data_IF_367194668455
#
_entry.id   IF_367194668455
#
_cell.length_a   1.000
_cell.length_b   1.000
_cell.length_c   1.000
_cell.angle_alpha   90.00
_cell.angle_beta   90.00
_cell.angle_gamma   90.00
#
_symmetry.space_group_name_H-M   'P 1'
#
loop_
_entity.id
_entity.type
_entity.pdbx_description
1 polymer ?
#
# COMPACT_ATOMS: atom_id res chain seq x y z
N UNK A 1 -23.44 20.00 68.67
CA UNK A 1 -22.91 19.07 67.56
C UNK A 1 -22.11 18.74 66.68
N UNK A 2 -20.54 18.67 66.54
CA UNK A 2 -19.42 18.71 65.91
C UNK A 2 -19.76 18.31 64.74
N UNK A 3 -19.87 18.74 63.47
CA UNK A 3 -20.08 17.96 61.86
C UNK A 3 -18.52 18.37 61.41
N UNK A 4 -17.85 17.02 61.07
CA UNK A 4 -16.67 17.30 60.30
C UNK A 4 -16.70 17.36 58.63
N UNK A 5 -16.18 18.60 59.00
CA UNK A 5 -16.17 18.24 57.08
C UNK A 5 -15.29 17.19 56.37
N UNK A 6 -15.85 16.61 55.55
CA UNK A 6 -14.63 15.48 54.98
C UNK A 6 -13.96 16.52 53.66
N UNK A 7 -12.99 16.37 53.82
CA UNK A 7 -12.44 16.73 52.27
C UNK A 7 -12.03 15.53 51.43
N UNK A 8 -12.91 15.77 50.40
CA UNK A 8 -12.27 14.43 49.37
C UNK A 8 -11.29 15.08 48.69
N UNK A 9 -9.98 14.11 48.98
CA UNK A 9 -8.97 14.34 48.18
C UNK A 9 -8.70 13.35 47.22
N UNK A 10 -9.01 14.43 45.56
CA UNK A 10 -9.51 13.65 44.65
C UNK A 10 -7.67 13.22 44.03
N UNK A 11 -7.29 11.85 43.85
CA UNK A 11 -5.99 11.73 43.74
C UNK A 11 -6.15 11.68 41.90
N UNK A 12 -5.79 12.92 41.48
CA UNK A 12 -5.03 12.54 40.10
C UNK A 12 -4.49 11.39 39.62
N UNK A 13 -4.82 9.96 38.84
CA UNK A 13 -3.73 9.11 38.47
C UNK A 13 -3.38 9.57 37.21
N UNK A 14 -2.04 10.02 37.65
CA UNK A 14 -1.47 10.13 36.59
C UNK A 14 -1.02 8.65 36.07
N UNK A 15 -1.41 8.71 34.49
CA UNK A 15 -0.91 7.40 33.82
C UNK A 15 0.49 7.29 33.20
N UNK A 16 1.66 6.75 34.07
CA UNK A 16 2.86 6.97 33.83
C UNK A 16 2.57 6.05 32.54
N UNK A 17 2.95 6.28 31.04
CA UNK A 17 3.29 5.78 30.63
C UNK A 17 4.72 5.24 30.60
N UNK A 18 4.71 3.60 30.79
CA UNK A 18 6.18 3.11 30.80
C UNK A 18 7.04 2.95 29.10
N UNK A 19 8.14 3.26 29.58
CA UNK A 19 8.96 2.79 28.25
C UNK A 19 8.35 1.96 27.22
N UNK A 20 8.49 1.56 26.02
CA UNK A 20 7.99 1.09 24.87
C UNK A 20 8.96 0.05 24.54
N UNK A 21 9.91 -0.12 25.08
CA UNK A 21 11.44 -1.05 24.18
C UNK A 21 12.02 -0.81 25.06
N UNK A 22 13.46 -2.02 25.15
CA UNK A 22 14.81 -2.01 25.27
C UNK A 22 14.53 -2.15 26.48
N UNK A 23 15.68 -1.80 27.38
CA UNK A 23 16.43 -2.46 29.15
C UNK A 23 15.00 -2.07 29.89
N UNK A 24 14.60 -0.74 29.88
CA UNK A 24 13.43 -0.23 30.23
C UNK A 24 12.31 -1.00 30.49
N UNK A 25 11.89 -1.20 29.39
CA UNK A 25 10.79 -2.55 29.16
C UNK A 25 10.83 -4.04 28.94
N UNK A 26 11.94 -4.37 29.40
CA UNK A 26 12.33 -5.68 29.97
C UNK A 26 12.76 -5.99 28.69
N UNK A 27 13.57 -5.78 27.92
CA UNK A 27 14.42 -5.82 26.85
C UNK A 27 13.03 -6.44 25.59
N UNK A 28 11.92 -5.71 25.50
CA UNK A 28 10.95 -5.67 24.38
C UNK A 28 11.62 -5.14 22.98
N UNK A 29 11.49 -5.22 22.01
CA UNK A 29 11.27 -5.01 20.76
C UNK A 29 10.26 -4.08 20.52
N UNK A 30 10.46 -3.23 19.72
CA UNK A 30 9.39 -2.32 18.93
C UNK A 30 8.41 -3.09 17.65
N UNK A 31 7.80 -3.07 18.03
CA UNK A 31 6.59 -2.84 16.88
C UNK A 31 6.95 -3.20 15.46
N UNK A 32 6.44 -3.45 14.41
CA UNK A 32 6.79 -3.10 12.87
C UNK A 32 8.18 -2.77 12.47
N UNK A 33 9.27 -3.31 13.59
CA UNK A 33 10.75 -3.34 13.16
C UNK A 33 11.38 -2.11 13.47
N UNK A 34 10.93 -1.19 14.63
CA UNK A 34 11.21 0.32 14.49
C UNK A 34 12.54 0.36 15.47
N UNK A 35 13.12 1.14 15.18
CA UNK A 35 14.42 1.31 16.62
C UNK A 35 14.17 1.32 17.79
N UNK A 36 14.74 0.88 18.87
CA UNK A 36 14.40 1.42 19.91
C UNK A 36 15.33 2.25 20.58
N UNK A 37 14.99 3.97 20.35
CA UNK A 37 16.07 4.48 20.98
C UNK A 37 16.80 4.17 22.44
N UNK A 38 17.99 4.81 22.81
CA UNK A 38 18.40 4.95 23.86
C UNK A 38 17.61 5.17 25.32
N UNK A 39 16.54 5.70 25.17
CA UNK A 39 15.18 5.90 26.43
C UNK A 39 14.53 4.85 26.23
N UNK A 40 14.72 4.12 25.79
CA UNK A 40 13.20 3.21 25.35
C UNK A 40 11.85 3.43 24.78
N UNK A 41 12.19 4.09 23.57
CA UNK A 41 10.71 4.25 22.94
C UNK A 41 11.28 3.70 21.43
N UNK A 42 10.19 3.29 20.89
CA UNK A 42 10.27 2.81 19.58
C UNK A 42 9.66 4.33 18.15
N UNK A 43 10.77 4.43 17.22
CA UNK A 43 10.20 5.22 16.28
C UNK A 43 11.72 5.10 14.97
N UNK A 44 11.61 5.58 13.99
CA UNK A 44 12.63 5.27 13.02
C UNK A 44 13.74 6.37 12.18
N UNK A 45 13.39 7.60 12.89
CA UNK A 45 14.33 8.84 12.78
C UNK A 45 15.61 8.32 13.19
N UNK A 46 17.09 9.39 12.71
CA UNK A 46 18.23 8.85 13.84
C UNK A 46 17.88 9.43 14.93
N UNK A 47 16.94 9.78 15.95
CA UNK A 47 16.70 9.85 16.95
C UNK A 47 16.93 8.60 17.92
N UNK A 48 16.07 7.62 17.02
CA UNK A 48 15.94 6.29 17.65
C UNK A 48 16.88 5.31 16.97
N UNK A 49 17.13 5.44 15.83
CA UNK A 49 17.90 4.48 15.35
C UNK A 49 19.20 4.93 15.06
N UNK A 50 19.77 6.20 16.09
CA UNK A 50 21.48 6.37 15.50
C UNK A 50 22.04 6.00 17.08
N UNK A 51 23.17 7.43 17.30
CA UNK A 51 23.75 6.71 18.95
C UNK A 51 23.19 6.32 19.97
N UNK A 52 23.40 4.97 20.48
CA UNK A 52 22.35 4.74 21.55
C UNK A 52 21.41 3.30 21.42
N UNK A 53 21.11 4.03 20.43
CA UNK A 53 19.82 2.63 19.67
C UNK A 53 20.28 1.38 20.67
N UNK A 54 19.10 0.84 21.26
CA UNK A 54 19.07 -0.40 22.04
C UNK A 54 18.60 -1.75 21.37
N UNK A 55 17.93 -1.62 19.94
CA UNK A 55 17.71 -2.39 19.23
C UNK A 55 17.03 -2.29 18.12
N UNK A 56 17.17 -3.03 16.69
CA UNK A 56 16.58 -3.04 15.89
C UNK A 56 17.01 -1.42 14.91
N UNK A 57 18.17 -1.39 14.86
CA UNK A 57 18.83 0.15 14.91
C UNK A 57 19.25 0.54 13.48
N UNK A 58 18.94 -0.71 12.76
CA UNK A 58 19.15 -0.58 10.83
C UNK A 58 17.67 -0.29 11.02
N UNK A 59 16.88 0.27 11.43
CA UNK A 59 15.38 0.06 10.97
C UNK A 59 14.61 -1.38 11.09
N UNK A 60 15.30 -2.42 11.15
CA UNK A 60 15.29 -3.89 10.83
C UNK A 60 14.96 -4.60 12.02
N UNK A 61 14.03 -5.79 11.88
CA UNK A 61 14.10 -6.62 12.85
C UNK A 61 15.66 -7.70 12.86
N UNK A 62 16.53 -7.35 13.57
CA UNK A 62 17.11 -7.91 13.49
C UNK A 62 17.74 -9.18 13.75
N UNK A 63 18.25 -10.23 12.93
CA UNK A 63 18.65 -11.55 12.87
C UNK A 63 19.82 -11.58 12.49
N UNK A 64 21.26 -11.16 12.87
CA UNK A 64 22.56 -11.66 12.98
C UNK A 64 23.19 -11.30 11.58
N UNK A 65 24.22 -11.53 11.47
CA UNK A 65 25.06 -11.46 9.95
C UNK A 65 24.22 -12.23 8.75
N UNK A 66 24.21 -11.32 7.92
CA UNK A 66 23.61 -11.43 6.30
C UNK A 66 23.60 -13.14 6.27
N UNK A 67 22.55 -13.87 6.40
CA UNK A 67 22.12 -15.26 5.84
C UNK A 67 22.90 -15.51 4.29
N UNK A 68 23.77 -16.26 4.01
CA UNK A 68 23.87 -16.55 2.54
C UNK A 68 22.78 -16.57 1.76
N UNK A 69 22.46 -16.28 0.94
CA UNK A 69 21.60 -16.27 0.37
C UNK A 69 21.12 -17.80 -0.11
N UNK A 70 20.35 -18.75 0.06
CA UNK A 70 19.54 -19.97 0.17
C UNK A 70 18.65 -20.14 1.06
N UNK A 71 17.32 -20.01 1.07
CA UNK A 71 16.40 -20.12 1.21
C UNK A 71 14.99 -19.94 0.95
N UNK A 72 14.97 -20.51 -0.78
CA UNK A 72 13.79 -21.52 -1.65
C UNK A 72 12.43 -20.38 -1.40
N UNK A 73 12.61 -18.64 -1.97
CA UNK A 73 11.30 -18.10 -1.83
C UNK A 73 11.48 -17.69 -3.97
N UNK A 74 10.11 -18.65 -3.95
CA UNK A 74 10.08 -18.31 -5.74
C UNK A 74 8.68 -16.62 -6.00
N UNK A 75 9.18 -16.23 -7.11
CA UNK A 75 8.80 -15.26 -7.24
C UNK A 75 8.55 -14.19 -6.02
N UNK A 76 7.74 -13.18 -5.86
CA UNK A 76 7.93 -11.80 -5.30
C UNK A 76 8.67 -12.27 -3.88
N UNK A 77 8.26 -12.88 -3.47
CA UNK A 77 8.85 -13.66 -1.98
C UNK A 77 10.66 -13.64 -2.01
N UNK A 78 11.13 -13.48 -3.37
CA UNK A 78 12.78 -13.67 -2.91
C UNK A 78 13.25 -12.09 -3.49
N UNK A 79 12.53 -11.32 -3.40
CA UNK A 79 12.27 -9.37 -3.77
C UNK A 79 12.34 -9.28 -2.29
N UNK A 80 11.14 -9.42 -1.63
CA UNK A 80 10.81 -8.17 -0.79
C UNK A 80 9.95 -9.76 0.19
N UNK A 81 11.17 -9.23 1.73
CA UNK A 81 10.90 -10.33 2.50
C UNK A 81 9.62 -9.65 3.88
N UNK A 82 9.30 -10.74 4.42
CA UNK A 82 8.45 -9.99 5.71
C UNK A 82 8.79 -8.59 6.20
N UNK A 83 10.22 -8.54 6.80
CA UNK A 83 10.62 -7.27 7.16
C UNK A 83 10.59 -6.27 6.26
N UNK A 84 11.05 -6.45 4.68
CA UNK A 84 10.90 -5.33 4.13
C UNK A 84 9.63 -4.94 3.49
N UNK A 85 8.66 -5.60 3.90
CA UNK A 85 7.13 -5.64 3.79
C UNK A 85 6.22 -4.36 4.79
N UNK A 86 7.07 -5.26 5.86
CA UNK A 86 6.96 -3.98 7.20
C UNK A 86 7.40 -2.49 7.48
N UNK A 87 8.69 -2.61 6.99
CA UNK A 87 9.50 -1.15 6.94
C UNK A 87 8.50 -0.55 5.84
N UNK A 88 8.46 -1.24 4.77
CA UNK A 88 7.50 -0.33 3.45
C UNK A 88 6.62 0.29 3.96
N UNK A 89 5.66 -0.75 4.56
CA UNK A 89 4.08 -0.64 5.14
C UNK A 89 4.46 -0.21 6.76
N UNK A 90 4.71 0.91 7.02
CA UNK A 90 5.48 0.95 8.28
C UNK A 90 4.42 1.58 9.56
N UNK A 91 3.32 2.39 9.24
CA UNK A 91 2.13 2.79 9.91
C UNK A 91 0.99 1.96 9.42
N UNK A 92 1.09 0.82 8.95
CA UNK A 92 -0.27 0.36 8.54
C UNK A 92 -1.08 -0.22 9.74
N UNK A 93 -0.01 -0.36 10.68
CA UNK A 93 -0.78 -0.71 12.13
C UNK A 93 -0.90 0.18 13.43
N UNK A 94 -1.09 1.33 12.46
CA UNK A 94 -1.05 2.19 13.93
C UNK A 94 -2.63 2.40 14.62
N UNK A 95 -3.08 2.63 15.59
CA UNK A 95 -4.32 2.77 15.89
C UNK A 95 -5.16 3.66 15.45
N UNK A 96 -4.39 4.97 14.38
CA UNK A 96 -5.40 5.66 13.74
C UNK A 96 -5.53 5.04 12.53
N UNK A 97 -4.79 3.87 11.97
CA UNK A 97 -5.29 3.66 10.91
C UNK A 97 -6.99 2.29 10.75
N UNK A 98 -7.59 2.61 9.98
CA UNK A 98 -8.89 1.70 9.99
C UNK A 98 -8.34 0.18 9.17
N UNK A 99 -7.50 -0.02 8.55
CA UNK A 99 -7.17 -1.19 8.44
C UNK A 99 -5.91 -1.58 9.24
N UNK A 100 -6.22 -1.47 10.12
CA UNK A 100 -5.16 -1.95 11.37
C UNK A 100 -5.07 -3.46 11.13
N UNK A 101 -4.15 -4.11 11.25
CA UNK A 101 -4.08 -5.52 11.55
C UNK A 101 -4.30 -6.67 10.30
N UNK A 102 -5.21 -5.68 9.18
CA UNK A 102 -5.76 -6.32 7.78
C UNK A 102 -4.85 -6.97 7.37
N UNK A 103 -4.10 -6.19 6.38
CA UNK A 103 -3.24 -6.19 5.55
C UNK A 103 -1.75 -7.01 6.11
N UNK A 104 -1.80 -8.52 5.94
CA UNK A 104 -0.81 -9.14 6.00
C UNK A 104 0.46 -9.60 5.05
N UNK A 105 1.86 -9.51 4.80
CA UNK A 105 2.59 -10.36 4.16
C UNK A 105 1.97 -11.57 3.65
N UNK A 106 1.59 -12.47 4.96
CA UNK A 106 0.96 -13.78 4.03
C UNK A 106 0.19 -13.77 3.09
N UNK A 107 -1.22 -12.38 3.07
CA UNK A 107 -1.95 -12.40 2.39
C UNK A 107 -1.24 -11.34 0.83
N UNK A 108 -0.66 -10.86 1.20
CA UNK A 108 0.33 -10.40 0.15
C UNK A 108 1.06 -11.36 -0.93
N UNK A 109 1.73 -12.21 -0.02
CA UNK A 109 2.36 -13.25 -1.22
C UNK A 109 1.73 -14.18 -1.77
N UNK A 110 0.17 -14.52 -0.93
CA UNK A 110 -0.48 -15.66 -0.94
C UNK A 110 -1.31 -15.04 -2.40
N UNK A 111 -1.31 -13.56 -2.56
CA UNK A 111 -2.38 -12.84 -3.87
C UNK A 111 -1.36 -13.33 -5.17
N UNK A 112 0.11 -12.96 -4.69
CA UNK A 112 0.55 -12.47 -5.68
C UNK A 112 1.02 -13.97 -6.12
N UNK A 113 1.01 -15.08 -5.72
CA UNK A 113 1.48 -15.89 -6.41
C UNK A 113 0.39 -16.71 -7.10
N UNK A 114 -0.45 -16.14 -7.22
CA UNK A 114 -1.79 -16.50 -8.17
C UNK A 114 -1.79 -15.82 -9.78
N UNK A 115 0.02 -14.72 -9.56
CA UNK A 115 -0.21 -14.09 -10.97
C UNK A 115 1.37 -14.44 -10.95
N UNK A 116 1.67 -15.67 -11.48
CA UNK A 116 3.33 -15.91 -11.59
C UNK A 116 4.08 -14.93 -12.64
N UNK A 117 3.81 -14.43 -13.25
CA UNK A 117 4.19 -13.23 -13.90
C UNK A 117 4.82 -11.37 -13.32
N UNK A 118 3.84 -11.78 -11.92
CA UNK A 118 4.19 -10.60 -11.26
C UNK A 118 5.95 -10.63 -10.78
N UNK A 119 6.67 -9.67 -10.77
CA UNK A 119 7.65 -9.66 -10.43
C UNK A 119 8.95 -10.93 -10.83
N UNK A 120 8.50 -11.55 -11.93
CA UNK A 120 9.29 -12.50 -12.38
C UNK A 120 9.93 -12.03 -14.21
N UNK A 121 9.42 -10.95 -14.52
CA UNK A 121 9.46 -10.78 -15.86
C UNK A 121 10.12 -9.65 -16.21
N UNK A 122 11.11 -9.74 -16.49
CA UNK A 122 12.41 -8.87 -16.49
C UNK A 122 13.57 -8.88 -16.33
N UNK A 123 14.79 -8.30 -16.32
CA UNK A 123 15.64 -8.44 -15.43
C UNK A 123 15.77 -7.67 -13.76
N UNK A 124 16.39 -8.14 -12.49
CA UNK A 124 16.28 -8.45 -11.44
C UNK A 124 15.87 -6.86 -11.03
N UNK A 125 16.52 -5.91 -11.72
CA UNK A 125 15.83 -4.30 -11.13
C UNK A 125 14.56 -3.98 -11.41
N UNK A 126 14.45 -4.51 -12.85
CA UNK A 126 12.89 -4.59 -13.35
C UNK A 126 11.49 -5.23 -12.29
N UNK A 127 12.19 -6.58 -11.93
CA UNK A 127 11.27 -7.20 -10.80
C UNK A 127 10.97 -6.58 -9.47
N UNK A 128 12.49 -5.78 -9.20
CA UNK A 128 11.95 -5.31 -7.88
C UNK A 128 11.30 -3.88 -8.52
N UNK A 129 11.41 -3.32 -9.54
CA UNK A 129 10.95 -1.54 -10.16
C UNK A 129 9.55 -2.00 -9.98
N UNK A 130 9.03 -3.09 -10.22
CA UNK A 130 7.96 -3.93 -10.08
C UNK A 130 7.20 -4.00 -8.95
N UNK A 131 7.63 -4.43 -8.44
CA UNK A 131 7.22 -4.26 -6.88
C UNK A 131 7.17 -2.78 -6.44
N UNK A 132 8.02 -2.27 -5.91
CA UNK A 132 7.78 -1.06 -5.90
C UNK A 132 6.74 -0.14 -6.48
N UNK A 133 6.53 -0.06 -7.64
CA UNK A 133 5.43 0.65 -8.53
C UNK A 133 3.97 -0.10 -7.88
N UNK A 134 3.95 -1.44 -7.79
CA UNK A 134 2.38 -1.89 -7.24
C UNK A 134 2.65 -0.90 -5.78
N UNK A 135 3.47 -1.63 -4.78
CA UNK A 135 3.03 -0.99 -3.65
C UNK A 135 2.99 0.46 -3.29
N UNK A 136 3.32 1.55 -4.11
CA UNK A 136 3.18 2.58 -4.39
C UNK A 136 2.11 2.86 -4.86
N UNK A 137 1.24 3.09 -5.47
CA UNK A 137 0.36 2.54 -6.14
C UNK A 137 -1.30 2.67 -5.34
N UNK A 138 -0.95 1.37 -4.51
CA UNK A 138 -1.56 0.88 -3.79
C UNK A 138 -1.43 1.84 -2.29
N UNK A 139 -0.55 1.88 -1.99
CA UNK A 139 0.06 2.71 -0.82
C UNK A 139 -1.07 4.39 -1.07
N UNK A 140 -0.73 5.14 -2.06
CA UNK A 140 -1.83 5.72 -2.35
C UNK A 140 -3.48 6.11 -2.25
N UNK A 141 -3.54 4.40 -2.86
CA UNK A 141 -5.02 4.27 -2.66
C UNK A 141 -5.70 4.26 -0.92
N UNK A 142 -4.96 3.94 -0.60
CA UNK A 142 -4.72 3.62 1.23
C UNK A 142 -4.20 4.58 2.05
N UNK A 143 -3.35 5.82 1.70
CA UNK A 143 -3.06 6.71 2.31
C UNK A 143 -3.48 6.79 3.49
N UNK A 144 -2.36 7.03 4.59
CA UNK A 144 -2.79 7.93 6.27
C UNK A 144 -2.18 9.21 6.53
N UNK A 145 -1.54 9.07 5.29
CA UNK A 145 -0.44 10.14 5.69
C UNK A 145 -0.80 11.53 5.35
N UNK A 146 0.23 12.49 6.07
CA UNK A 146 -0.40 13.99 6.56
C UNK A 146 0.94 14.40 5.87
N UNK A 147 1.37 15.57 5.87
CA UNK A 147 2.67 16.78 5.85
C UNK A 147 3.66 16.46 6.76
N UNK A 148 3.29 15.94 7.75
CA UNK A 148 4.14 16.41 9.49
C UNK A 148 4.30 15.17 9.67
N UNK A 149 3.56 13.65 9.13
CA UNK A 149 3.46 12.34 9.53
C UNK A 149 4.39 12.01 10.28
N UNK A 150 4.85 11.16 11.35
CA UNK A 150 5.73 10.30 11.87
C UNK A 150 6.42 9.37 10.78
N UNK A 151 7.86 10.22 10.34
CA UNK A 151 8.40 9.04 9.35
C UNK A 151 8.13 9.50 8.20
N UNK A 152 7.47 10.83 7.92
CA UNK A 152 6.69 11.14 6.52
C UNK A 152 5.94 10.62 6.10
N UNK A 153 5.05 11.94 5.30
CA UNK A 153 3.73 11.06 4.59
C UNK A 153 3.42 9.55 3.70
N UNK A 154 4.82 9.54 3.31
CA UNK A 154 4.98 7.83 2.41
C UNK A 154 5.27 6.62 2.98
N UNK A 155 5.15 6.36 4.62
CA UNK A 155 5.31 5.63 5.60
C UNK A 155 3.78 5.10 6.02
N UNK A 156 3.24 5.59 5.36
CA UNK A 156 1.48 5.77 5.91
C UNK A 156 0.63 5.15 4.62
N UNK A 157 0.89 4.10 4.26
CA UNK A 157 0.30 3.59 3.21
C UNK A 157 -0.09 2.87 3.77
N UNK A 158 -1.54 1.66 3.34
CA UNK A 158 -2.32 0.93 3.63
C UNK A 158 -3.21 1.35 4.35
N UNK A 159 -3.23 2.06 5.11
CA UNK A 159 -4.17 2.85 6.29
C UNK A 159 -5.60 2.23 6.65
N UNK A 160 -5.99 2.25 5.22
CA UNK A 160 -7.56 2.39 5.14
C UNK A 160 -7.75 0.62 4.22
N UNK A 161 -8.80 0.40 3.98
CA UNK A 161 -9.57 -0.89 3.29
C UNK A 161 -10.93 -0.49 2.72
N UNK A 162 -11.25 0.72 3.15
CA UNK A 162 -13.23 1.12 2.75
C UNK A 162 -12.70 2.17 2.62
N UNK A 163 -13.03 2.61 0.99
CA UNK A 163 -13.80 4.52 0.44
C UNK A 163 -14.67 5.04 1.86
N UNK A 164 -14.40 6.03 1.96
CA UNK A 164 -14.88 6.86 2.86
C UNK A 164 -15.39 5.95 3.80
N UNK A 165 -14.89 5.30 4.42
CA UNK A 165 -15.12 4.19 5.46
C UNK A 165 -16.36 3.58 5.42
N UNK A 166 -16.92 3.01 4.41
CA UNK A 166 -17.81 2.37 4.24
C UNK A 166 -19.57 3.14 4.19
N UNK A 167 -19.20 5.07 4.00
CA UNK A 167 -19.82 5.35 3.30
C UNK A 167 -20.05 6.40 2.10
N UNK A 168 -19.90 4.91 0.97
CA UNK A 168 -19.68 5.71 -0.26
C UNK A 168 -20.65 5.45 -0.91
N UNK A 169 -20.98 5.77 -1.96
CA UNK A 169 -22.33 5.57 -2.91
C UNK A 169 -22.09 4.01 -3.46
N UNK A 170 -23.49 3.62 -3.97
CA UNK A 170 -23.55 2.14 -4.45
C UNK A 170 -22.47 1.79 -5.34
N UNK A 171 -22.21 2.74 -5.89
CA UNK A 171 -22.02 2.23 -7.37
C UNK A 171 -21.90 1.25 -8.55
N UNK A 172 -23.64 1.41 -8.30
CA UNK A 172 -24.32 0.20 -8.94
C UNK A 172 -24.89 1.16 -11.00
N UNK A 173 -24.31 0.37 -11.96
CA UNK A 173 -24.15 0.94 -13.37
C UNK A 173 -24.78 -0.50 -13.68
N UNK A 174 -26.21 -1.05 -13.72
CA UNK A 174 -26.43 -2.14 -14.09
C UNK A 174 -26.17 -2.72 -15.62
N UNK A 175 -25.14 -3.20 -16.31
CA UNK A 175 -24.62 -4.13 -17.28
C UNK A 175 -25.82 -5.87 -16.74
N UNK A 176 -25.77 -6.05 -18.19
CA UNK A 176 -26.77 -7.67 -18.77
C UNK A 176 -25.67 -8.68 -17.73
N UNK A 177 -24.12 -8.29 -18.22
CA UNK A 177 -23.53 -9.36 -17.88
C UNK A 177 -22.83 -9.54 -16.55
N UNK A 178 -23.43 -8.11 -15.76
CA UNK A 178 -23.04 -7.96 -14.28
C UNK A 178 -23.89 -6.90 -13.72
N UNK A 179 -25.14 -7.87 -13.36
CA UNK A 179 -26.00 -7.22 -12.78
C UNK A 179 -26.07 -6.65 -11.36
N UNK A 180 -26.68 -6.01 -10.80
CA UNK A 180 -25.86 -5.23 -9.43
C UNK A 180 -26.57 -6.10 -8.50
N UNK A 181 -26.40 -7.05 -7.19
CA UNK A 181 -26.66 -7.64 -6.21
C UNK A 181 -27.29 -6.50 -5.47
N UNK A 182 -28.88 -7.01 -4.95
CA UNK A 182 -29.47 -6.56 -4.40
C UNK A 182 -29.12 -6.20 -2.81
N UNK A 183 -29.48 -4.92 -2.04
CA UNK A 183 -28.41 -4.29 -0.75
C UNK A 183 -27.11 -4.04 -1.12
N UNK A 184 -26.46 -4.37 -2.16
CA UNK A 184 -25.12 -4.51 -2.04
C UNK A 184 -24.60 -3.08 -2.64
N UNK A 185 -23.13 -2.98 -2.52
CA UNK A 185 -22.43 -1.80 -2.99
C UNK A 185 -21.04 -1.88 -3.34
N UNK A 186 -20.78 -1.28 -4.62
CA UNK A 186 -19.17 -1.58 -5.10
C UNK A 186 -18.33 -0.15 -5.12
N UNK A 187 -18.12 -0.19 -3.85
CA UNK A 187 -17.54 1.38 -4.04
C UNK A 187 -15.77 0.77 -3.75
N UNK A 188 -14.35 1.11 -3.43
CA UNK A 188 -13.27 1.48 -3.85
C UNK A 188 -13.26 0.31 -2.62
N UNK A 189 -12.50 -0.72 -3.14
CA UNK A 189 -12.13 -1.32 -2.21
C UNK A 189 -9.96 -0.96 -2.26
N UNK A 190 -9.77 -0.49 -1.47
CA UNK A 190 -8.54 0.08 -1.58
C UNK A 190 -7.34 -0.02 -1.39
N UNK A 191 -7.01 -1.28 -1.61
CA UNK A 191 -5.98 -2.00 -2.35
C UNK A 191 -5.51 -1.45 -3.69
N UNK A 192 -6.34 -1.32 -4.58
CA UNK A 192 -6.81 -0.64 -5.53
C UNK A 192 -8.13 -0.29 -5.70
N UNK A 193 -8.59 0.95 -6.57
CA UNK A 193 -9.79 1.49 -6.46
C UNK A 193 -10.58 0.45 -7.42
N UNK A 194 -11.01 -0.85 -7.33
CA UNK A 194 -11.75 -1.40 -8.10
C UNK A 194 -12.98 -1.02 -7.61
N UNK A 195 -14.21 -0.01 -8.51
CA UNK A 195 -15.11 0.67 -7.73
C UNK A 195 -15.95 0.01 -9.46
N UNK A 196 -17.36 0.41 -8.73
CA UNK A 196 -18.52 -0.32 -10.13
C UNK A 196 -18.21 -1.85 -9.77
N UNK A 197 -19.84 -2.70 -9.86
CA UNK A 197 -20.27 -3.58 -10.46
C UNK A 197 -19.37 -4.55 -11.45
N UNK A 198 -18.87 -3.33 -12.59
CA UNK A 198 -18.85 -4.58 -13.81
C UNK A 198 -17.05 -4.55 -13.46
N UNK A 199 -16.39 -4.22 -12.64
CA UNK A 199 -15.33 -4.38 -12.06
C UNK A 199 -15.12 -5.44 -11.37
N UNK A 200 -16.05 -5.68 -10.11
CA UNK A 200 -16.34 -6.28 -9.32
C UNK A 200 -16.33 -7.59 -9.77
N UNK A 201 -17.60 -7.55 -11.03
CA UNK A 201 -17.69 -9.06 -11.82
C UNK A 201 -16.41 -9.64 -12.12
N UNK A 202 -16.01 -9.22 -13.15
CA UNK A 202 -15.04 -10.15 -13.55
C UNK A 202 -13.91 -10.40 -13.00
N UNK A 203 -13.56 -9.28 -11.87
CA UNK A 203 -12.45 -9.62 -10.60
C UNK A 203 -12.54 -10.80 -10.27
N UNK A 204 -13.87 -10.84 -9.75
CA UNK A 204 -14.28 -11.77 -8.82
C UNK A 204 -14.37 -13.11 -9.64
N UNK A 205 -14.44 -13.27 -10.97
CA UNK A 205 -14.68 -14.43 -12.12
C UNK A 205 -12.85 -14.44 -12.27
N UNK A 206 -12.08 -14.01 -12.14
CA UNK A 206 -10.95 -13.99 -12.37
C UNK A 206 -10.55 -14.94 -11.15
N UNK A 207 -10.25 -14.35 -10.14
CA UNK A 207 -9.66 -14.73 -8.89
C UNK A 207 -10.59 -15.64 -7.98
N UNK A 208 -11.69 -16.10 -8.71
CA UNK A 208 -12.46 -17.44 -8.45
C UNK A 208 -13.10 -17.39 -6.94
N UNK A 209 -13.94 -15.30 -6.78
CA UNK A 209 -14.54 -15.57 -5.77
C UNK A 209 -15.92 -14.59 -6.59
N UNK A 210 -16.80 -14.99 -5.39
CA UNK A 210 -18.27 -14.10 -5.87
C UNK A 210 -18.52 -12.96 -5.41
N UNK A 211 -17.76 -11.68 -6.16
CA UNK A 211 -17.91 -10.82 -5.70
C UNK A 211 -18.81 -9.49 -5.91
N UNK A 212 -19.58 -10.35 -7.02
CA UNK A 212 -20.70 -9.40 -7.34
C UNK A 212 -21.74 -9.56 -6.53
N UNK A 213 -21.97 -10.88 -6.16
CA UNK A 213 -23.11 -11.27 -4.79
C UNK A 213 -22.07 -11.06 -3.36
N UNK A 214 -20.85 -10.42 -3.20
CA UNK A 214 -20.33 -10.41 -1.77
C UNK A 214 -19.10 -9.31 -2.04
N UNK A 215 -19.65 -8.34 -2.21
CA UNK A 215 -18.34 -7.01 -2.23
C UNK A 215 -17.41 -6.93 -0.80
N UNK A 216 -18.25 -7.11 -0.12
CA UNK A 216 -17.28 -6.71 1.26
C UNK A 216 -16.55 -8.00 1.33
N UNK A 217 -16.45 -8.93 0.71
CA UNK A 217 -15.18 -9.94 0.37
C UNK A 217 -14.00 -8.92 0.74
N UNK A 218 -13.88 -8.37 0.15
CA UNK A 218 -12.57 -7.13 -0.80
C UNK A 218 -12.26 -6.18 0.46
N UNK A 219 -12.95 -6.07 1.76
CA UNK A 219 -12.44 -5.14 2.60
C UNK A 219 -12.86 -6.14 4.12
N UNK A 220 -12.93 -7.46 3.70
CA UNK A 220 -12.86 -8.64 5.33
C UNK A 220 -11.96 -9.80 4.80
N UNK A 221 -12.00 -10.07 3.53
CA UNK A 221 -10.58 -10.86 3.32
C UNK A 221 -9.56 -9.97 3.01
N UNK A 222 -7.94 -10.18 3.55
CA UNK A 222 -6.84 -9.98 2.89
C UNK A 222 -6.68 -10.41 1.37
N UNK A 223 -6.51 -11.68 1.51
CA UNK A 223 -6.03 -12.60 0.28
C UNK A 223 -6.91 -12.17 -0.82
N UNK A 224 -8.00 -12.09 -0.46
CA UNK A 224 -9.05 -11.51 -1.32
C UNK A 224 -8.54 -9.90 -2.08
N UNK A 225 -8.36 -8.95 -1.07
CA UNK A 225 -8.44 -7.76 -1.39
C UNK A 225 -7.01 -7.32 -2.18
N UNK A 226 -5.79 -8.42 -1.70
CA UNK A 226 -4.39 -8.32 -2.80
C UNK A 226 -5.16 -8.99 -3.94
N UNK A 227 -6.00 -10.19 -4.32
CA UNK A 227 -5.77 -10.63 -5.44
C UNK A 227 -6.82 -9.63 -6.23
N UNK A 228 -7.53 -8.85 -5.80
CA UNK A 228 -8.02 -7.80 -6.69
C UNK A 228 -6.81 -6.65 -7.17
N UNK A 229 -6.04 -5.95 -6.73
CA UNK A 229 -5.35 -5.36 -6.90
C UNK A 229 -4.15 -6.15 -8.01
N UNK A 230 -3.90 -7.25 -7.74
CA UNK A 230 -2.96 -7.53 -8.53
C UNK A 230 -3.64 -8.23 -9.80
N UNK A 231 -4.94 -8.87 -9.81
CA UNK A 231 -5.88 -8.53 -11.07
C UNK A 231 -6.16 -7.15 -12.04
N UNK A 232 -6.34 -5.87 -11.18
CA UNK A 232 -6.65 -5.06 -11.79
C UNK A 232 -4.65 -4.47 -12.45
N UNK A 233 -3.79 -4.62 -11.83
CA UNK A 233 -2.72 -4.58 -12.24
C UNK A 233 -2.04 -5.36 -13.52
N UNK A 234 -2.53 -6.49 -13.68
CA UNK A 234 -1.86 -7.77 -14.50
C UNK A 234 -3.12 -7.68 -15.97
N UNK A 235 -3.96 -7.02 -15.57
CA UNK A 235 -5.07 -6.68 -16.79
C UNK A 235 -5.23 -5.99 -17.53
N UNK A 236 -5.47 -5.99 -18.75
CA UNK A 236 -4.68 -4.85 -19.81
C UNK A 236 -6.79 -4.90 -19.64
N UNK A 237 -7.58 -2.97 -19.91
CA UNK A 237 -8.93 -2.80 -20.01
C UNK A 237 -8.97 -1.75 -21.40
N UNK A 238 -8.74 -2.64 -22.73
CA UNK A 238 -8.64 -2.28 -23.99
C UNK A 238 -9.39 -0.19 -23.52
N UNK A 239 -8.99 0.76 -23.93
CA UNK A 239 -7.64 0.87 -24.48
C UNK A 239 -6.62 1.33 -23.35
N UNK A 240 -6.62 0.64 -22.68
CA UNK A 240 -4.97 0.96 -21.17
C UNK A 240 -4.54 -0.26 -21.43
N UNK A 241 -3.41 -0.65 -21.83
CA UNK A 241 -2.44 -1.61 -21.56
C UNK A 241 -2.72 -2.05 -19.91
N UNK A 242 -1.96 -3.29 -19.44
CA UNK A 242 -1.67 -3.27 -18.03
C UNK A 242 -0.77 -2.69 -17.39
N UNK A 243 -0.90 -1.85 -15.65
CA UNK A 243 0.39 -1.78 -15.74
C UNK A 243 2.26 -2.65 -15.07
N UNK A 244 1.32 -3.70 -15.43
CA UNK A 244 2.59 -5.03 -15.58
C UNK A 244 3.44 -5.01 -16.70
N UNK A 245 2.72 -4.53 -18.09
CA UNK A 245 3.32 -4.30 -19.13
C UNK A 245 4.05 -3.31 -19.48
N UNK A 246 3.55 -1.89 -18.68
CA UNK A 246 4.35 -0.75 -18.87
C UNK A 246 5.69 -0.56 -18.13
N UNK A 247 5.36 -1.15 -16.63
CA UNK A 247 6.57 -1.17 -15.70
C UNK A 247 7.78 -2.49 -15.64
N UNK A 248 7.15 -3.20 -16.80
CA UNK A 248 8.50 -4.42 -17.48
C UNK A 248 8.36 -4.32 -18.74
N UNK A 249 8.33 -2.89 -19.28
CA UNK A 249 8.73 -2.63 -20.79
C UNK A 249 8.11 -3.28 -22.16
N UNK A 250 7.16 -4.33 -21.45
CA UNK A 250 6.36 -4.60 -22.76
C UNK A 250 5.36 -4.20 -23.29
N UNK A 251 4.92 -2.91 -22.86
CA UNK A 251 4.17 -1.87 -23.91
C UNK A 251 4.97 -1.44 -24.64
N UNK A 252 4.20 -0.97 -25.85
CA UNK A 252 4.71 -0.17 -26.98
C UNK A 252 3.69 0.99 -26.88
N UNK A 253 4.07 2.37 -26.94
CA UNK A 253 2.89 3.17 -27.07
C UNK A 253 2.27 3.51 -28.71
N UNK A 254 1.18 3.08 -28.81
CA UNK A 254 0.57 3.33 -30.17
C UNK A 254 0.65 5.05 -31.13
N UNK A 255 0.54 5.46 -32.29
CA UNK A 255 0.37 5.98 -32.79
C UNK A 255 -0.34 7.31 -31.71
N UNK A 256 -1.83 6.51 -31.14
CA UNK A 256 -2.37 7.37 -30.62
C UNK A 256 -1.90 7.85 -29.01
N UNK A 257 -1.06 7.07 -28.54
CA UNK A 257 -0.34 7.11 -27.38
C UNK A 257 0.45 8.13 -27.48
N UNK A 258 1.53 7.90 -28.67
CA UNK A 258 2.50 9.54 -28.72
C UNK A 258 1.53 10.45 -28.84
N UNK A 259 0.83 10.50 -29.56
CA UNK A 259 -0.27 11.80 -29.58
C UNK A 259 -0.73 12.53 -28.40
N UNK A 260 -1.21 11.55 -27.89
CA UNK A 260 -1.42 12.01 -26.29
C UNK A 260 -0.30 12.09 -25.30
N UNK A 261 0.56 11.92 -25.13
CA UNK A 261 1.85 12.25 -24.59
C UNK A 261 2.25 10.92 -23.52
N UNK A 262 1.57 10.20 -24.14
CA UNK A 262 1.34 9.04 -23.28
C UNK A 262 2.36 7.97 -23.76
N UNK A 263 3.91 8.11 -22.24
CA UNK A 263 5.31 7.38 -22.20
C UNK A 263 5.46 6.24 -21.61
N UNK A 264 6.44 5.44 -21.60
CA UNK A 264 6.06 4.41 -20.72
C UNK A 264 7.15 4.63 -19.44
N UNK A 265 6.59 4.15 -18.20
CA UNK A 265 6.78 4.80 -17.32
C UNK A 265 5.92 4.68 -16.08
N UNK A 266 6.08 5.44 -14.41
CA UNK A 266 5.46 5.45 -13.75
C UNK A 266 4.13 6.25 -14.00
N UNK A 267 4.29 7.43 -14.45
CA UNK A 267 3.10 8.39 -14.73
C UNK A 267 2.03 7.81 -15.52
N UNK A 268 2.28 7.36 -16.80
CA UNK A 268 1.40 6.13 -17.40
C UNK A 268 0.35 5.58 -16.69
N UNK A 269 1.24 4.64 -15.51
CA UNK A 269 0.36 3.18 -14.45
C UNK A 269 -0.91 4.65 -13.99
N UNK A 270 0.18 5.80 -13.12
CA UNK A 270 -1.01 6.65 -12.58
C UNK A 270 -2.50 6.99 -13.80
N UNK A 271 -1.91 7.66 -14.87
CA UNK A 271 -2.89 7.67 -15.91
C UNK A 271 -3.91 5.89 -16.38
N UNK A 272 -3.23 4.89 -15.96
CA UNK A 272 -4.14 3.68 -16.24
C UNK A 272 -4.90 3.48 -15.35
N UNK A 273 -4.74 4.10 -14.03
CA UNK A 273 -5.24 3.87 -12.64
C UNK A 273 -6.66 5.09 -12.45
N UNK A 274 -6.18 6.14 -12.44
CA UNK A 274 -6.98 7.10 -12.03
C UNK A 274 -6.44 8.71 -13.43
N UNK A 275 -5.92 8.51 -14.35
CA UNK A 275 -6.01 9.20 -15.20
C UNK A 275 -6.95 10.60 -15.66
N UNK A 276 -8.49 9.93 -15.79
CA UNK A 276 -9.20 10.80 -16.21
C UNK A 276 -9.36 11.95 -14.70
N UNK A 277 -8.88 11.92 -13.80
CA UNK A 277 -8.67 13.25 -12.53
C UNK A 277 -7.40 13.72 -12.52
N UNK A 278 -6.29 12.53 -12.24
CA UNK A 278 -5.23 13.28 -12.28
C UNK A 278 -4.00 13.68 -13.20
N UNK A 279 -4.51 13.31 -14.25
CA UNK A 279 -3.80 13.49 -15.49
C UNK A 279 -3.82 14.72 -16.72
N UNK A 280 -3.07 15.62 -17.12
CA UNK A 280 -3.47 15.98 -18.47
C UNK A 280 -3.65 17.37 -18.25
N UNK A 281 -3.64 17.88 -16.82
CA UNK A 281 -3.69 19.40 -16.45
C UNK A 281 -2.20 19.84 -15.64
N UNK A 282 -1.15 19.79 -15.83
CA UNK A 282 -0.34 20.28 -15.13
C UNK A 282 0.35 19.41 -13.72
N UNK A 283 0.46 20.30 -12.63
CA UNK A 283 1.25 19.19 -11.63
C UNK A 283 -0.18 18.89 -10.64
N UNK A 284 -0.33 18.42 -10.14
CA UNK A 284 -1.07 17.82 -9.12
C UNK A 284 -0.88 17.02 -8.07
N UNK A 285 -1.07 16.93 -6.90
CA UNK A 285 -0.49 16.76 -5.80
C UNK A 285 -1.07 15.14 -5.41
N UNK A 286 -2.13 14.54 -5.85
CA UNK A 286 -1.85 13.33 -5.75
C UNK A 286 -1.39 11.98 -6.68
N UNK A 287 -0.75 12.99 -7.85
CA UNK A 287 0.20 12.01 -8.86
C UNK A 287 1.21 12.16 -8.36
N UNK A 288 1.50 14.01 -7.01
CA UNK A 288 2.66 13.95 -6.72
C UNK A 288 3.14 12.76 -5.68
N UNK A 289 1.46 12.25 -4.68
CA UNK A 289 2.06 11.53 -3.39
C UNK A 289 2.36 10.19 -4.25
N UNK A 290 1.80 9.64 -5.24
CA UNK A 290 1.82 7.92 -5.77
C UNK A 290 3.41 8.25 -6.06
N UNK A 291 4.11 9.09 -6.68
CA UNK A 291 5.51 9.51 -6.77
C UNK A 291 6.31 9.56 -5.49
N UNK A 292 5.68 9.99 -4.74
CA UNK A 292 6.63 9.93 -3.49
C UNK A 292 6.33 8.65 -2.72
N UNK A 293 5.51 7.98 -2.41
CA UNK A 293 5.65 6.40 -2.17
C UNK A 293 6.55 5.74 -3.34
N UNK A 294 6.45 6.34 -4.35
CA UNK A 294 7.80 4.99 -5.81
C UNK A 294 8.84 5.27 -4.87
N UNK A 295 9.02 7.01 -5.00
CA UNK A 295 10.44 7.06 -4.98
C UNK A 295 11.28 6.06 -3.50
N UNK A 296 10.52 6.32 -2.05
CA UNK A 296 10.72 5.99 -1.23
C UNK A 296 11.25 4.29 -0.96
N UNK A 297 10.16 3.56 -1.84
CA UNK A 297 9.81 2.34 -2.09
C UNK A 297 11.23 1.62 -3.44
N UNK A 298 11.38 2.27 -4.43
CA UNK A 298 13.05 2.21 -5.10
C UNK A 298 14.19 2.87 -3.95
N UNK A 299 13.89 3.54 -3.46
CA UNK A 299 15.31 3.58 -2.64
C UNK A 299 15.52 2.70 -1.29
N UNK A 300 14.37 1.96 -1.29
CA UNK A 300 14.62 0.48 -0.20
C UNK A 300 14.91 -0.74 -0.45
N UNK A 301 14.45 -0.77 -2.18
CA UNK A 301 15.21 -1.90 -3.09
C UNK A 301 16.39 -1.33 -4.02
N UNK A 302 17.11 -0.32 -3.55
CA UNK A 302 18.16 -0.30 -4.14
C UNK A 302 18.15 -0.18 -5.63
N UNK A 303 16.86 0.29 -6.61
CA UNK A 303 16.74 0.52 -7.55
C UNK A 303 16.35 2.09 -8.02
N UNK A 304 16.82 2.10 -9.40
CA UNK A 304 16.58 3.70 -9.99
C UNK A 304 15.00 3.47 -10.28
N UNK A 305 14.36 4.69 -10.21
CA UNK A 305 13.25 4.85 -10.09
C UNK A 305 12.63 5.05 -11.78
N UNK A 306 13.82 5.06 -12.85
CA UNK A 306 13.63 5.18 -14.14
C UNK A 306 13.04 6.82 -14.84
N UNK A 307 12.14 7.10 -15.61
CA UNK A 307 11.97 8.34 -16.25
C UNK A 307 10.60 8.50 -16.60
N UNK A 308 10.00 9.63 -16.48
CA UNK A 308 8.28 9.71 -17.01
C UNK A 308 7.59 9.18 -15.87
N UNK A 309 8.10 10.01 -14.37
CA UNK A 309 7.24 9.45 -13.49
C UNK A 309 5.83 10.42 -13.10
N UNK A 310 5.80 11.38 -13.90
CA UNK A 310 4.06 11.66 -13.50
C UNK A 310 3.53 11.72 -14.94
N UNK A 311 2.24 11.89 -14.96
CA UNK A 311 1.45 12.06 -15.76
C UNK A 311 0.83 13.59 -16.07
N UNK A 312 1.57 14.69 -16.04
CA UNK A 312 1.12 15.97 -15.59
C UNK A 312 -0.08 16.66 -17.18
N UNK A 313 1.56 15.69 -18.27
CA UNK A 313 0.99 16.39 -19.59
C UNK A 313 0.11 15.34 -20.22
N UNK A 314 0.62 14.20 -19.76
CA UNK A 314 -0.35 12.92 -20.52
C UNK A 314 -2.03 13.13 -20.99
N UNK A 315 -2.35 12.83 -21.57
CA UNK A 315 -3.42 13.24 -22.16
C UNK A 315 -4.57 11.89 -21.07
N UNK A 316 -5.86 11.96 -20.64
CA UNK A 316 -6.14 10.28 -20.02
C UNK A 316 -6.28 9.81 -21.01
N UNK A 317 -6.40 8.15 -20.54
CA UNK A 317 -7.61 7.57 -21.89
C UNK A 317 -8.80 7.89 -21.00
N UNK A 318 -10.27 7.56 -22.50
CA UNK A 318 -11.03 7.50 -22.16
C UNK A 318 -11.96 6.72 -21.33
N UNK A 319 -12.80 7.35 -20.44
CA UNK A 319 -13.58 6.28 -19.68
C UNK A 319 -13.99 5.26 -20.65
N UNK A 320 -13.99 3.98 -19.70
CA UNK A 320 -14.58 2.75 -20.14
C UNK A 320 -15.83 2.45 -20.09
#
# INVERSE_FOLDING_TARGET
MRALALAVVAMAVVAVRGEQCGSQAGGALCPNCLCCSQYGWCGSTSDYCGAGCQSQCSGGCGGGPTPPSSGGGSGVASIISPSLFDQMLLHRNDQACAAKGFYTYEAFVAAANAYPDFATTGDADTCKREVAAFLAQTSHETTGGWPTAPDGPYSWGYCFKEENNGNAPTYCEPKPEWPCAAGKKYYGGRAIQITYNYNYGPAGQAIGSDLLNNPDLVASDATVSFKTAFWFWMTPQSPKPSCHAVITGQWTPSADDQAAGRVPGYGEITNIINGGVECGHGADDKVADRIGFYKRYCDMLGVSYGDNLDCYNQRPYPPS
#
